data_IF_063683894310
#
_entry.id   IF_063683894310
#
_cell.length_a   1.000
_cell.length_b   1.000
_cell.length_c   1.000
_cell.angle_alpha   90.00
_cell.angle_beta   90.00
_cell.angle_gamma   90.00
#
_symmetry.space_group_name_H-M   'P 1'
#
loop_
_entity.id
_entity.type
_entity.pdbx_description
1 polymer ?
#
# COMPACT_ATOMS: atom_id res chain seq x y z
N UNK A 1 -23.89 -0.67 14.19
CA UNK A 1 -22.90 -1.20 14.08
C UNK A 1 -23.07 -2.67 14.63
N UNK A 2 -22.46 -3.70 13.93
CA UNK A 2 -22.27 -4.59 13.96
C UNK A 2 -21.55 -5.60 13.56
N UNK A 3 -20.83 -6.22 14.82
CA UNK A 3 -19.39 -7.09 14.79
C UNK A 3 -19.51 -8.30 14.34
N UNK A 4 -19.44 -8.44 12.54
CA UNK A 4 -19.49 -9.73 12.02
C UNK A 4 -18.42 -11.20 12.41
N UNK A 5 -17.54 -10.80 13.63
CA UNK A 5 -17.02 -11.51 14.19
C UNK A 5 -15.43 -11.14 15.03
N UNK A 6 -15.24 -11.91 15.32
CA UNK A 6 -14.26 -11.83 16.44
C UNK A 6 -13.03 -13.01 15.81
N UNK A 7 -11.63 -12.44 15.52
CA UNK A 7 -10.61 -13.77 15.43
C UNK A 7 -9.81 -14.39 16.61
N UNK A 8 -9.35 -15.04 16.76
CA UNK A 8 -8.66 -15.52 18.27
C UNK A 8 -6.97 -15.15 17.78
N UNK A 9 -7.04 -14.69 16.55
CA UNK A 9 -5.48 -14.49 16.18
C UNK A 9 -4.82 -12.74 15.92
N UNK A 10 -4.20 -12.54 16.18
CA UNK A 10 -3.93 -11.06 15.66
C UNK A 10 -3.59 -10.80 14.24
N UNK A 11 -4.07 -9.87 13.97
CA UNK A 11 -3.78 -9.35 12.12
C UNK A 11 -2.97 -8.47 12.08
N UNK A 12 -2.01 -8.01 11.41
CA UNK A 12 -1.35 -6.92 10.92
C UNK A 12 -1.49 -6.24 9.76
N UNK A 13 -1.66 -4.65 9.96
CA UNK A 13 -2.00 -4.07 7.66
C UNK A 13 -1.48 -4.85 7.00
N UNK A 14 -1.23 -5.93 6.44
CA UNK A 14 -1.15 -6.42 5.07
C UNK A 14 -1.94 -5.86 3.69
N UNK A 15 -2.48 -6.97 3.11
CA UNK A 15 -3.37 -6.72 2.14
C UNK A 15 -4.46 -7.31 2.33
N UNK A 16 -5.24 -7.17 1.18
CA UNK A 16 -6.93 -7.42 1.12
C UNK A 16 -7.31 -6.81 0.18
N UNK A 17 -8.56 -7.26 -0.33
CA UNK A 17 -9.82 -7.25 -1.08
C UNK A 17 -10.91 -7.76 -1.03
N UNK A 18 -11.88 -7.54 -1.36
CA UNK A 18 -13.44 -7.40 -1.68
C UNK A 18 -13.47 -8.55 -3.33
N UNK A 19 -13.56 -9.90 -3.04
CA UNK A 19 -13.98 -10.57 -4.27
C UNK A 19 -15.50 -11.60 -4.22
N UNK A 20 -16.64 -11.56 -5.21
CA UNK A 20 -17.98 -11.53 -4.98
C UNK A 20 -18.30 -11.09 -3.36
N UNK A 21 -18.49 -12.12 -3.17
CA UNK A 21 -19.07 -12.17 -1.49
C UNK A 21 -18.53 -12.42 -0.44
N UNK A 22 -16.75 -12.97 -0.95
CA UNK A 22 -15.98 -12.77 0.54
C UNK A 22 -14.93 -11.12 0.25
N UNK A 23 -14.41 -11.22 1.94
CA UNK A 23 -13.53 -10.67 2.02
C UNK A 23 -12.07 -11.75 2.17
N UNK A 24 -11.16 -11.33 1.25
CA UNK A 24 -9.91 -11.86 1.14
C UNK A 24 -8.93 -11.16 1.97
N UNK A 25 -8.11 -11.04 2.58
CA UNK A 25 -7.27 -10.34 3.89
C UNK A 25 -5.79 -11.23 4.52
N UNK A 26 -4.78 -10.84 4.89
CA UNK A 26 -4.13 -11.24 5.28
C UNK A 26 -2.56 -10.52 5.95
N UNK A 27 -1.61 -10.77 6.39
CA UNK A 27 -0.36 -10.52 6.48
C UNK A 27 0.80 -11.46 5.89
N UNK A 28 1.41 -12.15 7.04
CA UNK A 28 2.30 -13.78 6.53
C UNK A 28 1.00 -14.96 6.43
N UNK A 29 -0.05 -14.99 7.38
CA UNK A 29 -1.55 -15.87 6.97
C UNK A 29 -2.65 -14.98 6.52
N UNK A 30 -2.89 -16.18 4.97
CA UNK A 30 -4.22 -15.41 4.61
C UNK A 30 -5.24 -16.16 4.70
N UNK A 31 -6.54 -15.27 4.55
CA UNK A 31 -7.98 -15.55 5.00
C UNK A 31 -9.22 -14.90 4.33
N UNK A 32 -10.30 -15.91 4.06
CA UNK A 32 -11.15 -15.54 3.51
C UNK A 32 -12.67 -15.77 4.22
N UNK A 33 -13.33 -14.68 4.32
CA UNK A 33 -14.23 -14.22 5.04
C UNK A 33 -15.52 -14.05 4.02
N UNK A 34 -16.45 -15.22 4.22
CA UNK A 34 -17.59 -14.92 3.45
C UNK A 34 -19.02 -14.03 4.15
N UNK A 35 -19.34 -13.30 3.07
CA UNK A 35 -20.26 -12.19 4.09
C UNK A 35 -21.26 -12.59 4.00
N UNK A 36 -21.32 -13.02 3.66
CA UNK A 36 -23.13 -13.91 4.13
C UNK A 36 -23.37 -15.17 4.81
N UNK A 37 -22.43 -15.99 5.12
CA UNK A 37 -22.42 -16.81 5.99
C UNK A 37 -21.48 -16.59 7.21
N UNK A 38 -20.95 -16.24 7.26
CA UNK A 38 -19.83 -15.64 8.11
C UNK A 38 -18.66 -16.36 8.30
N UNK A 39 -18.30 -17.30 7.48
CA UNK A 39 -17.48 -18.30 7.46
C UNK A 39 -16.26 -18.09 7.11
N UNK A 40 -15.27 -17.98 7.97
CA UNK A 40 -13.71 -18.24 7.74
C UNK A 40 -13.12 -19.22 8.12
N UNK A 41 -12.34 -19.11 6.38
CA UNK A 41 -11.57 -20.11 5.39
C UNK A 41 -10.19 -19.73 5.30
N UNK A 42 -9.02 -20.46 5.85
CA UNK A 42 -7.59 -20.46 5.91
C UNK A 42 -7.16 -20.94 4.45
N UNK A 43 -6.50 -19.68 3.74
CA UNK A 43 -5.89 -19.95 2.75
C UNK A 43 -4.40 -19.60 2.38
N UNK A 44 -3.82 -20.17 1.16
CA UNK A 44 -2.60 -20.20 1.12
C UNK A 44 -1.76 -19.34 2.20
N UNK A 45 -0.89 -19.51 2.72
CA UNK A 45 -0.13 -17.99 3.43
C UNK A 45 1.02 -17.56 2.20
N UNK A 46 1.08 -15.84 2.45
CA UNK A 46 1.77 -15.56 2.15
C UNK A 46 3.57 -16.32 1.51
N UNK A 47 3.93 -16.27 0.39
CA UNK A 47 5.21 -16.86 0.02
C UNK A 47 6.34 -16.18 0.74
N UNK A 48 6.60 -15.37 1.59
CA UNK A 48 8.08 -14.67 2.18
C UNK A 48 7.03 -14.15 3.61
N UNK A 49 7.74 -13.73 4.80
CA UNK A 49 7.79 -12.42 5.62
C UNK A 49 6.77 -12.04 5.26
N UNK A 50 5.38 -11.76 6.19
CA UNK A 50 4.36 -10.75 6.29
C UNK A 50 4.93 -9.63 5.93
N UNK A 51 4.38 -8.25 5.03
CA UNK A 51 4.73 -6.79 4.64
C UNK A 51 3.32 -6.49 5.34
N UNK A 52 3.68 -5.19 5.60
CA UNK A 52 2.54 -3.89 6.21
C UNK A 52 2.37 -2.92 4.98
N UNK A 53 0.95 -2.55 4.65
CA UNK A 53 0.91 -0.80 4.06
C UNK A 53 1.68 -0.67 2.62
N UNK A 54 1.37 -2.50 1.94
CA UNK A 54 1.83 -2.04 0.25
C UNK A 54 0.28 -2.02 0.02
N UNK A 55 0.49 -2.40 -1.54
CA UNK A 55 -0.58 -1.74 -2.39
C UNK A 55 -1.27 -3.11 -2.94
N UNK A 56 -2.79 -2.82 -2.83
CA UNK A 56 -3.50 -4.22 -3.21
C UNK A 56 -4.30 -4.15 -4.06
N UNK A 57 -4.35 -4.70 -5.12
CA UNK A 57 -4.95 -4.40 -6.43
C UNK A 57 -5.48 -5.81 -7.08
N UNK A 58 -7.24 -5.71 -7.40
CA UNK A 58 -7.57 -6.67 -8.15
C UNK A 58 -7.72 -6.82 -9.22
N UNK A 59 -6.99 -7.82 -10.35
CA UNK A 59 -7.14 -8.02 -11.68
C UNK A 59 -7.28 -9.21 -12.41
N UNK A 60 -8.68 -9.24 -12.90
CA UNK A 60 -8.80 -10.45 -13.43
C UNK A 60 -8.75 -12.03 -12.14
N UNK A 61 -9.35 -11.59 -11.48
CA UNK A 61 -9.69 -12.30 -10.41
C UNK A 61 -8.19 -13.40 -9.64
N UNK A 62 -6.91 -12.07 -9.88
CA UNK A 62 -6.20 -12.13 -9.24
C UNK A 62 -5.64 -11.48 -8.46
N UNK A 63 -5.11 -11.47 -6.87
CA UNK A 63 -4.86 -9.97 -5.66
C UNK A 63 -3.44 -10.11 -6.63
N UNK A 64 -3.11 -8.75 -6.39
CA UNK A 64 -1.73 -8.33 -6.40
C UNK A 64 -1.16 -7.59 -5.47
N UNK A 65 -0.15 -7.53 -4.85
CA UNK A 65 0.27 -7.23 -3.73
C UNK A 65 1.63 -6.60 -3.68
N UNK A 66 2.04 -5.50 -4.14
CA UNK A 66 3.10 -4.97 -4.50
C UNK A 66 3.73 -4.07 -3.33
N UNK A 67 5.03 -3.85 -2.94
CA UNK A 67 6.18 -3.03 -2.40
C UNK A 67 5.67 -4.06 -0.92
N UNK A 68 4.83 -2.73 0.09
CA UNK A 68 5.11 -3.07 1.64
C UNK A 68 6.24 -2.93 2.43
N UNK A 69 6.22 -3.19 3.26
CA UNK A 69 7.77 -3.58 4.55
C UNK A 69 7.78 -4.45 5.38
N UNK A 70 8.43 -4.87 6.26
CA UNK A 70 8.28 -5.83 7.52
C UNK A 70 9.70 -5.14 8.06
N UNK A 71 10.94 -5.41 8.44
CA UNK A 71 12.16 -5.10 8.57
C UNK A 71 12.99 -4.80 7.45
N UNK A 72 12.54 -4.44 5.94
CA UNK A 72 12.76 -3.71 5.26
C UNK A 72 11.72 -3.35 4.35
N UNK A 73 12.18 -2.18 3.64
CA UNK A 73 10.76 -2.17 2.34
C UNK A 73 10.94 -2.43 1.12
N UNK A 74 10.09 -3.01 0.38
CA UNK A 74 10.18 -3.81 -1.26
C UNK A 74 9.68 -2.99 -2.01
N UNK A 75 10.54 -3.53 -3.45
CA UNK A 75 9.57 -2.59 -4.49
C UNK A 75 9.27 -3.66 -5.27
N UNK A 76 9.12 -5.08 -5.45
CA UNK A 76 8.75 -6.06 -5.71
C UNK A 76 7.49 -6.63 -5.19
N UNK A 77 6.71 -7.48 -5.78
CA UNK A 77 5.11 -8.06 -5.57
C UNK A 77 5.21 -9.46 -5.78
N UNK A 78 3.99 -9.60 -5.53
CA UNK A 78 3.47 -10.79 -5.77
C UNK A 78 2.04 -10.84 -5.78
N UNK A 79 1.24 -12.39 -6.48
CA UNK A 79 -0.32 -11.84 -6.91
C UNK A 79 -0.82 -13.77 -6.39
N UNK A 80 -1.96 -13.50 -5.93
CA UNK A 80 -2.74 -14.55 -5.28
C UNK A 80 -3.60 -15.05 -6.48
N UNK A 81 -4.06 -16.04 -7.06
CA UNK A 81 -4.43 -17.03 -7.36
C UNK A 81 -5.93 -17.24 -6.80
N UNK A 82 -7.08 -17.18 -6.92
CA UNK A 82 -8.34 -17.29 -6.40
C UNK A 82 -8.61 -18.74 -6.65
N UNK A 83 -8.41 -19.22 -7.85
CA UNK A 83 -8.90 -20.40 -8.13
C UNK A 83 -7.77 -21.59 -7.88
N UNK A 84 -6.60 -21.48 -7.95
CA UNK A 84 -5.63 -22.26 -7.60
C UNK A 84 -4.78 -22.40 -5.71
N UNK A 85 -5.78 -21.35 -5.23
CA UNK A 85 -5.26 -21.38 -4.01
C UNK A 85 -3.65 -20.82 -3.87
N UNK A 86 -3.24 -20.21 -4.39
CA UNK A 86 -1.61 -19.96 -4.78
C UNK A 86 -0.69 -18.71 -5.14
N UNK A 87 0.53 -18.19 -4.50
CA UNK A 87 0.96 -17.20 -4.62
C UNK A 87 1.38 -17.36 -5.85
N UNK A 88 2.26 -15.86 -6.41
CA UNK A 88 2.96 -15.87 -7.65
C UNK A 88 3.86 -14.64 -7.14
N UNK A 89 5.43 -14.64 -7.52
CA UNK A 89 5.84 -13.93 -7.85
C UNK A 89 5.45 -12.83 -8.68
N UNK A 90 5.41 -11.72 -8.90
CA UNK A 90 5.58 -10.78 -10.44
C UNK A 90 7.05 -10.72 -10.67
N UNK A 91 6.66 -10.42 -11.88
CA UNK A 91 7.90 -10.06 -12.72
C UNK A 91 8.80 -8.73 -12.88
N UNK A 92 7.72 -7.58 -12.52
CA UNK A 92 7.90 -6.52 -12.84
C UNK A 92 8.40 -5.93 -10.44
N UNK A 93 8.75 -4.76 -11.11
CA UNK A 93 9.01 -3.99 -9.62
C UNK A 93 8.58 -2.29 -9.72
N UNK A 94 7.63 -1.93 -8.72
CA UNK A 94 7.43 -0.43 -9.03
C UNK A 94 8.81 0.70 -8.66
N UNK A 95 8.80 1.47 -9.32
CA UNK A 95 10.20 2.48 -9.23
C UNK A 95 10.36 2.91 -7.90
N UNK A 96 9.77 2.76 -6.73
CA UNK A 96 10.56 2.84 -5.48
C UNK A 96 9.21 2.47 -4.45
N UNK A 97 9.38 2.39 -2.98
CA UNK A 97 8.08 1.79 -2.48
C UNK A 97 7.59 2.26 -2.03
N UNK A 98 6.15 1.68 -2.60
CA UNK A 98 4.74 1.99 -2.16
C UNK A 98 4.07 1.94 -0.81
N UNK A 99 4.96 1.79 0.23
CA UNK A 99 5.27 1.74 1.42
C UNK A 99 4.20 2.74 1.71
N UNK A 100 2.80 3.00 2.58
CA UNK A 100 2.21 3.93 2.78
C UNK A 100 1.36 4.78 1.89
N UNK A 101 1.70 4.49 0.83
CA UNK A 101 1.17 5.02 -0.84
C UNK A 101 -0.23 5.24 -0.68
N UNK A 102 -1.27 5.86 -1.38
CA UNK A 102 -2.68 6.35 -1.40
C UNK A 102 -2.58 5.34 -2.93
N UNK A 103 -3.83 5.27 -3.24
CA UNK A 103 -3.89 4.50 -4.48
C UNK A 103 -5.49 4.78 -4.95
N UNK A 104 -5.71 4.88 -6.22
CA UNK A 104 -6.84 4.75 -7.10
C UNK A 104 -7.29 3.92 -8.22
N UNK A 105 -7.60 2.62 -8.03
CA UNK A 105 -8.05 2.03 -9.01
C UNK A 105 -8.86 2.08 -9.85
N UNK A 106 -7.95 3.29 -10.99
CA UNK A 106 -8.87 3.40 -12.40
C UNK A 106 -10.09 2.42 -13.00
N UNK A 107 -9.69 1.12 -13.31
CA UNK A 107 -9.71 0.55 -14.48
C UNK A 107 -9.66 -0.96 -13.66
N UNK A 108 -9.74 -2.17 -14.66
CA UNK A 108 -9.08 -3.24 -14.12
C UNK A 108 -7.36 -3.38 -14.28
N UNK A 109 -7.05 -2.70 -15.05
CA UNK A 109 -5.79 -2.72 -15.67
C UNK A 109 -4.68 -1.73 -15.00
N UNK A 110 -5.49 -0.51 -14.67
CA UNK A 110 -4.72 1.03 -14.12
C UNK A 110 -5.21 1.62 -12.87
N UNK A 111 -4.18 1.48 -12.17
CA UNK A 111 -3.81 2.36 -10.85
C UNK A 111 -3.48 3.07 -10.75
N UNK A 112 -3.71 4.55 -10.30
CA UNK A 112 -2.74 5.51 -9.41
C UNK A 112 -2.15 5.53 -8.30
N UNK A 113 -1.08 5.74 -8.41
CA UNK A 113 -0.07 5.33 -6.99
C UNK A 113 0.63 6.71 -6.91
N UNK A 114 0.19 7.66 -5.51
CA UNK A 114 0.70 8.34 -4.88
C UNK A 114 1.51 8.45 -3.68
N UNK A 115 2.29 9.39 -3.26
CA UNK A 115 3.71 9.25 -2.03
C UNK A 115 4.33 7.95 -2.09
N UNK A 116 3.86 7.68 -0.78
CA UNK A 116 4.96 6.74 0.13
C UNK A 116 6.65 7.08 0.38
N UNK A 117 7.10 5.67 1.17
CA UNK A 117 8.55 5.83 1.62
C UNK A 117 9.36 5.93 0.75
N UNK A 118 10.19 6.84 0.70
CA UNK A 118 11.86 6.39 0.35
C UNK A 118 12.59 5.02 0.94
N UNK A 119 12.32 3.95 -0.17
CA UNK A 119 12.94 2.66 0.85
C UNK A 119 14.66 2.74 1.26
N UNK A 120 15.28 3.47 1.07
CA UNK A 120 16.79 3.27 1.31
C UNK A 120 17.14 4.31 2.91
N UNK A 121 15.86 5.41 3.03
CA UNK A 121 15.81 6.08 4.42
C UNK A 121 15.44 5.20 5.07
N UNK A 122 14.18 4.30 4.78
CA UNK A 122 13.20 3.51 5.81
C UNK A 122 14.17 2.39 6.20
N UNK A 123 14.94 1.59 4.97
CA UNK A 123 15.69 0.53 5.26
C UNK A 123 17.14 1.18 6.17
N UNK A 124 17.53 2.20 5.69
CA UNK A 124 18.57 2.68 7.05
C UNK A 124 17.59 2.95 7.92
N UNK A 125 16.96 3.62 8.79
CA UNK A 125 15.92 3.88 9.41
C UNK A 125 16.00 3.29 10.82
N UNK A 126 15.26 1.53 10.09
CA UNK A 126 15.31 0.45 10.79
C UNK A 126 16.61 -0.31 11.36
N UNK A 127 17.42 0.14 11.10
CA UNK A 127 18.93 -0.06 11.69
C UNK A 127 19.20 1.09 12.93
N UNK A 128 19.56 2.15 12.27
CA UNK A 128 19.75 3.44 13.50
C UNK A 128 18.42 3.73 14.78
N UNK A 129 17.51 3.22 14.40
CA UNK A 129 16.23 3.17 15.49
C UNK A 129 16.76 2.09 16.56
N UNK A 130 17.55 1.38 16.22
CA UNK A 130 17.87 0.58 17.51
C UNK A 130 18.80 0.80 18.26
N UNK A 131 19.60 2.14 17.95
CA UNK A 131 20.20 2.75 18.55
C UNK A 131 19.94 3.59 19.62
N UNK A 132 20.20 3.24 20.72
CA UNK A 132 19.64 3.97 21.96
C UNK A 132 19.84 5.68 21.53
N UNK A 133 18.15 6.72 22.00
CA UNK A 133 18.67 7.99 22.02
C UNK A 133 18.58 8.69 20.46
N UNK A 134 18.70 7.76 19.44
CA UNK A 134 18.39 8.49 17.97
C UNK A 134 16.77 8.50 17.57
N UNK A 135 16.20 7.79 18.03
CA UNK A 135 14.50 8.24 18.13
C UNK A 135 14.19 9.69 17.19
N UNK A 136 14.64 9.86 19.12
CA UNK A 136 14.57 11.18 19.22
C UNK A 136 15.09 12.64 18.05
N UNK A 137 16.14 12.19 17.27
CA UNK A 137 16.80 12.96 16.52
C UNK A 137 16.15 12.25 15.23
N UNK A 138 15.68 11.38 14.69
CA UNK A 138 15.36 10.82 13.69
C UNK A 138 14.01 11.78 13.61
N UNK A 139 12.73 11.77 14.74
CA UNK A 139 11.59 12.91 14.24
C UNK A 139 11.54 13.59 14.64
N UNK A 140 12.98 14.74 14.76
CA UNK A 140 13.13 15.73 14.70
C UNK A 140 13.80 16.05 13.57
N UNK A 141 13.99 15.24 12.40
CA UNK A 141 14.57 15.44 10.80
C UNK A 141 13.90 16.48 10.69
N UNK A 142 13.73 17.24 9.34
CA UNK A 142 12.77 17.92 8.48
C UNK A 142 12.05 16.85 7.46
N UNK A 143 11.13 16.90 6.70
CA UNK A 143 10.23 16.78 5.40
C UNK A 143 11.75 15.89 4.35
N UNK A 144 13.00 16.87 4.56
CA UNK A 144 13.53 16.43 2.68
C UNK A 144 14.37 15.51 3.58
N UNK A 145 14.33 15.01 4.57
CA UNK A 145 15.29 14.03 5.01
C UNK A 145 14.91 12.55 4.34
N UNK A 146 13.50 12.73 5.00
CA UNK A 146 12.51 11.38 4.83
C UNK A 146 12.43 10.99 3.14
N UNK A 147 12.97 12.05 2.07
CA UNK A 147 13.04 11.89 0.71
C UNK A 147 11.38 10.69 0.18
N UNK A 148 10.61 11.39 0.51
CA UNK A 148 8.80 9.88 0.40
C UNK A 148 8.88 10.61 -1.46
N UNK A 149 8.43 9.91 -1.36
CA UNK A 149 7.86 10.11 -3.13
C UNK A 149 7.32 11.28 -3.46
N UNK A 150 7.50 11.90 -4.62
CA UNK A 150 6.60 13.53 -4.58
C UNK A 150 6.12 12.94 -5.99
N UNK A 151 5.38 12.00 -6.57
CA UNK A 151 5.43 11.45 -8.22
C UNK A 151 3.46 10.96 -7.93
N UNK A 152 2.96 11.48 -8.61
CA UNK A 152 1.87 10.53 -8.93
C UNK A 152 2.10 10.07 -10.18
N UNK A 153 1.85 8.26 -10.64
CA UNK A 153 2.42 7.77 -11.56
C UNK A 153 0.93 6.98 -11.81
N UNK A 154 0.96 6.29 -12.80
CA UNK A 154 -0.08 5.21 -13.07
C UNK A 154 0.68 3.88 -13.82
N UNK A 155 -0.04 2.99 -13.45
CA UNK A 155 0.37 1.59 -13.22
C UNK A 155 -0.59 1.23 -14.22
N UNK A 156 -0.02 0.30 -14.93
CA UNK A 156 -0.53 -0.66 -15.93
C UNK A 156 -0.22 -1.88 -15.07
N UNK A 157 -1.01 -2.85 -14.46
CA UNK A 157 -1.25 -3.67 -13.12
C UNK A 157 -0.50 -5.31 -14.51
N UNK A 158 -1.02 -5.14 -15.85
CA UNK A 158 -0.48 -6.41 -16.25
C UNK A 158 0.97 -6.43 -16.46
N UNK A 159 1.26 -5.23 -17.32
CA UNK A 159 2.92 -5.65 -17.60
C UNK A 159 4.08 -4.46 -16.62
N UNK A 160 3.29 -4.17 -15.62
CA UNK A 160 4.10 -3.22 -14.79
C UNK A 160 5.04 -1.82 -15.55
N UNK A 161 4.17 -1.09 -16.73
CA UNK A 161 4.32 -0.18 -17.30
C UNK A 161 3.89 1.15 -16.68
N UNK A 162 4.90 2.09 -16.16
CA UNK A 162 4.69 3.52 -15.68
C UNK A 162 4.66 4.51 -16.37
N UNK A 163 3.78 5.49 -15.91
CA UNK A 163 3.82 6.40 -16.19
C UNK A 163 3.62 7.59 -15.52
N UNK A 164 4.53 8.83 -15.06
CA UNK A 164 4.50 10.10 -14.24
C UNK A 164 3.59 10.73 -15.01
N UNK A 165 2.52 10.74 -14.12
CA UNK A 165 1.30 11.88 -14.42
C UNK A 165 1.74 13.21 -13.97
N UNK A 166 1.97 13.67 -12.97
CA UNK A 166 2.33 14.96 -12.11
C UNK A 166 3.76 14.67 -11.26
N UNK A 167 4.54 15.45 -10.42
CA UNK A 167 4.82 16.01 -9.54
C UNK A 167 4.86 17.08 -8.99
N UNK A 168 4.77 16.80 -7.33
CA UNK A 168 4.77 17.86 -6.34
C UNK A 168 5.41 17.65 -5.07
N UNK A 169 5.92 18.73 -4.49
CA UNK A 169 6.56 18.55 -3.09
C UNK A 169 5.53 18.04 -2.30
N UNK A 170 4.17 18.26 -2.16
CA UNK A 170 2.92 18.21 -1.88
C UNK A 170 3.02 16.49 -1.57
N UNK A 171 3.18 16.40 -2.53
CA UNK A 171 2.47 14.66 -3.20
C UNK A 171 3.14 14.03 -1.84
N UNK A 172 4.45 14.52 -1.15
CA UNK A 172 5.26 13.40 -0.26
C UNK A 172 4.31 13.62 0.62
N UNK A 173 3.11 11.87 0.76
CA UNK A 173 2.70 11.79 1.78
C UNK A 173 2.32 10.12 1.66
N UNK A 174 2.22 10.14 3.57
CA UNK A 174 1.86 8.45 3.45
C UNK A 174 0.75 8.38 4.41
N UNK A 175 -0.33 6.98 3.56
CA UNK A 175 -1.57 7.18 4.38
C UNK A 175 -2.19 8.55 4.27
N UNK A 176 -2.11 8.61 3.43
CA UNK A 176 -3.09 10.17 2.54
C UNK A 176 -4.63 9.48 1.96
N UNK A 177 -5.47 10.18 2.08
CA UNK A 177 -6.39 9.53 1.61
C UNK A 177 -6.90 10.44 -0.22
N UNK A 178 -6.74 9.43 -0.92
CA UNK A 178 -7.12 9.37 -2.45
C UNK A 178 -7.80 9.45 -2.99
N UNK A 179 -8.68 10.27 -3.20
CA UNK A 179 -10.75 9.90 -3.82
C UNK A 179 -10.56 10.60 -5.23
N UNK A 180 -11.10 10.38 -6.24
CA UNK A 180 -12.08 10.08 -7.34
C UNK A 180 -13.15 11.03 -7.02
N UNK A 181 -13.57 11.91 -7.29
CA UNK A 181 -14.79 12.57 -7.79
C UNK A 181 -14.58 13.08 -9.45
N UNK A 182 -15.98 12.38 -9.89
CA UNK A 182 -16.25 13.01 -11.12
C UNK A 182 -14.07 12.84 -11.84
N UNK A 183 -14.35 13.94 -12.56
CA UNK A 183 -12.86 14.32 -13.26
C UNK A 183 -11.85 14.61 -12.20
N UNK A 184 -12.34 15.04 -10.88
CA UNK A 184 -11.39 15.72 -9.60
C UNK A 184 -11.09 14.67 -8.95
N UNK A 185 -9.34 15.01 -8.81
CA UNK A 185 -8.69 14.07 -7.70
C UNK A 185 -8.74 14.81 -6.08
N UNK A 186 -8.82 14.10 -5.22
CA UNK A 186 -8.78 14.62 -3.98
C UNK A 186 -7.44 14.17 -3.12
N UNK A 187 -6.39 14.59 -2.33
CA UNK A 187 -5.87 14.65 -1.59
C UNK A 187 -5.90 15.24 -0.49
N UNK A 188 -6.21 13.96 0.59
CA UNK A 188 -6.51 14.43 1.99
C UNK A 188 -5.78 14.10 3.18
N UNK A 189 -5.37 15.37 3.43
CA UNK A 189 -4.19 14.90 4.80
C UNK A 189 -3.12 13.84 4.65
N UNK A 190 -2.48 13.25 5.50
CA UNK A 190 -1.53 12.02 5.22
C UNK A 190 -0.18 12.65 6.15
N UNK A 191 0.56 11.98 6.50
CA UNK A 191 2.28 11.88 7.04
C UNK A 191 2.73 12.95 6.33
N UNK A 192 3.30 13.85 6.25
CA UNK A 192 3.97 14.38 5.49
C UNK A 192 5.76 14.41 6.10
N UNK A 193 5.86 13.90 7.15
CA UNK A 193 6.72 13.24 7.99
C UNK A 193 6.85 12.47 8.92
N UNK A 194 7.48 11.50 9.84
CA UNK A 194 7.10 10.71 10.93
C UNK A 194 6.49 11.21 11.75
N UNK A 195 5.46 11.42 12.08
CA UNK A 195 4.60 11.77 13.19
C UNK A 195 4.25 12.88 12.91
N UNK A 196 4.18 13.57 11.65
CA UNK A 196 3.39 14.74 11.53
C UNK A 196 2.47 14.91 10.16
N UNK A 197 1.22 15.16 10.34
CA UNK A 197 0.45 15.18 9.17
C UNK A 197 0.11 16.12 8.89
N UNK A 198 -0.18 16.24 7.19
CA UNK A 198 -0.62 17.82 6.71
C UNK A 198 -2.11 17.77 6.95
N UNK A 199 -2.35 19.15 6.90
CA UNK A 199 -3.48 19.81 7.14
C UNK A 199 -4.49 20.52 6.14
N UNK A 200 -3.97 19.62 5.06
CA UNK A 200 -4.47 19.84 3.42
C UNK A 200 -5.35 19.46 3.01
N UNK A 201 -6.10 19.66 2.06
CA UNK A 201 -6.73 18.88 0.76
C UNK A 201 -6.59 19.93 0.11
N UNK A 202 -5.56 18.73 -0.89
CA UNK A 202 -5.21 19.39 -2.61
C UNK A 202 -5.99 18.47 -4.03
N UNK A 203 -6.83 19.76 -4.41
CA UNK A 203 -7.53 19.58 -5.60
C UNK A 203 -6.73 19.05 -6.69
N UNK A 204 -6.14 17.66 -7.64
CA UNK A 204 -5.58 18.12 -8.91
C UNK A 204 -6.83 18.05 -9.96
N UNK A 205 -6.45 18.36 -10.70
CA UNK A 205 -7.45 18.73 -11.78
C UNK A 205 -6.82 17.75 -13.03
N UNK A 206 -7.16 17.79 -14.27
CA UNK A 206 -6.80 16.93 -15.12
C UNK A 206 -5.49 15.94 -15.27
N UNK A 207 -5.89 15.15 -14.31
CA UNK A 207 -4.58 14.52 -13.89
C UNK A 207 -4.87 12.98 -15.40
N UNK A 208 -5.73 12.47 -15.71
CA UNK A 208 -5.67 11.65 -16.88
C UNK A 208 -7.16 12.66 -17.68
#
# INVERSE_FOLDING_TARGET
>A
EECLGNFDFEIESGYGCKIDECLFFGYKQSFQFNLLTGELIRKKDFPVEGRAQGVSVLYKNELYYLGGANHEAYTNGYKYNFENDDWKKIDYRVPHSVLGAATIQLNEKEVLILGGFNQDVYNQAIIDLKQPGYREEYFSKGKEFFKWNQEIYLLNIENGAITILGKDERFALCGAGFIKVDNNYYIISGECSPGRRAAEILLVKELI
#
